data_IF_380818721588
#
_entry.id   IF_380818721588
#
_cell.length_a   1.000
_cell.length_b   1.000
_cell.length_c   1.000
_cell.angle_alpha   90.00
_cell.angle_beta   90.00
_cell.angle_gamma   90.00
#
_symmetry.space_group_name_H-M   'P 1'
#
loop_
_entity.id
_entity.type
_entity.pdbx_description
1 polymer ?
#
# COMPACT_ATOMS: atom_id res chain seq x y z
N UNK A 1 49.13 22.25 -8.02
CA UNK A 1 48.05 21.60 -8.36
C UNK A 1 48.05 19.87 -8.33
N UNK A 2 47.71 19.02 -7.28
CA UNK A 2 47.39 17.83 -7.20
C UNK A 2 45.75 17.77 -7.70
N UNK A 3 45.55 16.99 -8.96
CA UNK A 3 44.49 16.30 -9.17
C UNK A 3 44.15 15.36 -8.27
N UNK A 4 43.74 15.47 -6.90
CA UNK A 4 43.00 14.13 -6.33
C UNK A 4 42.25 13.05 -7.59
N UNK A 5 42.43 11.83 -7.84
CA UNK A 5 42.00 10.85 -9.02
C UNK A 5 40.32 10.91 -8.25
N UNK A 6 39.40 11.15 -9.33
CA UNK A 6 38.00 10.72 -9.04
C UNK A 6 38.00 8.94 -8.95
N UNK A 7 37.97 8.82 -7.90
CA UNK A 7 37.41 7.04 -7.76
C UNK A 7 35.93 6.82 -8.55
N UNK A 8 36.02 5.78 -9.64
CA UNK A 8 35.18 5.42 -10.09
C UNK A 8 34.39 4.69 -9.55
N UNK A 9 33.98 4.66 -8.28
CA UNK A 9 33.21 3.89 -7.91
C UNK A 9 31.68 4.78 -7.05
N UNK A 10 30.77 4.38 -7.52
CA UNK A 10 29.41 4.44 -7.29
C UNK A 10 28.78 5.06 -5.46
N UNK A 11 28.38 6.00 -5.36
CA UNK A 11 28.29 6.56 -3.78
C UNK A 11 27.33 5.60 -3.34
N UNK A 12 27.43 5.31 -1.60
CA UNK A 12 26.75 4.23 -0.92
C UNK A 12 25.11 4.63 -0.95
N UNK A 13 24.15 3.48 -0.20
CA UNK A 13 22.94 3.85 -0.51
C UNK A 13 22.61 5.31 1.00
N UNK A 14 23.54 5.09 1.96
CA UNK A 14 23.53 6.30 2.96
C UNK A 14 23.93 7.35 2.29
N UNK A 15 24.18 7.80 0.97
CA UNK A 15 24.79 9.09 0.01
C UNK A 15 23.93 10.44 -0.08
N UNK A 16 22.59 9.77 0.26
CA UNK A 16 21.00 10.56 -0.26
C UNK A 16 20.91 11.59 0.95
N UNK A 17 21.15 10.57 2.69
CA UNK A 17 21.09 10.94 3.73
C UNK A 17 22.12 12.03 3.74
N UNK A 18 22.97 12.04 3.75
CA UNK A 18 24.39 12.60 4.11
C UNK A 18 24.19 13.87 3.82
N UNK A 19 23.83 14.02 2.21
CA UNK A 19 23.60 15.14 1.15
C UNK A 19 22.95 15.62 1.74
N UNK A 20 21.15 15.25 1.86
CA UNK A 20 19.80 16.17 2.78
C UNK A 20 20.31 16.90 3.44
N UNK A 21 21.36 15.97 4.89
CA UNK A 21 21.60 16.68 6.22
C UNK A 21 22.69 18.04 5.87
N UNK A 22 23.49 17.72 4.72
CA UNK A 22 24.71 18.60 4.39
C UNK A 22 23.27 19.71 3.90
N UNK A 23 22.49 19.90 3.11
CA UNK A 23 22.09 20.79 2.50
C UNK A 23 21.16 21.26 3.49
N UNK A 24 20.81 20.73 4.60
CA UNK A 24 19.65 20.66 5.50
C UNK A 24 18.31 21.06 5.12
N UNK A 25 18.26 20.25 3.90
CA UNK A 25 16.83 19.59 2.95
C UNK A 25 15.38 19.66 4.32
N UNK A 26 14.63 20.11 4.14
CA UNK A 26 13.27 20.06 4.99
C UNK A 26 12.32 18.81 4.48
N UNK A 27 12.70 18.30 3.10
CA UNK A 27 12.12 17.02 2.99
C UNK A 27 13.07 16.15 3.01
N UNK A 28 13.93 16.04 2.95
CA UNK A 28 15.04 14.87 3.76
C UNK A 28 15.67 14.27 2.29
N UNK A 29 16.04 13.10 2.27
CA UNK A 29 16.49 12.10 1.56
C UNK A 29 15.53 11.90 0.04
N UNK A 30 14.71 11.99 0.39
CA UNK A 30 13.25 11.65 -0.61
C UNK A 30 13.31 12.76 -1.45
N UNK A 31 13.32 14.37 -1.68
CA UNK A 31 13.64 15.01 -2.26
C UNK A 31 14.64 15.03 -3.41
N UNK A 32 15.99 14.80 -3.03
CA UNK A 32 16.79 14.15 -3.87
C UNK A 32 16.90 12.93 -4.65
N UNK A 33 16.12 12.14 -4.16
CA UNK A 33 16.01 10.70 -4.59
C UNK A 33 15.03 10.88 -6.04
N UNK A 34 13.94 11.84 -5.96
CA UNK A 34 12.82 12.60 -6.53
C UNK A 34 13.29 12.67 -7.69
N UNK A 35 14.81 13.99 -7.66
CA UNK A 35 15.34 14.58 -8.81
C UNK A 35 15.83 13.86 -9.21
N UNK A 36 16.57 12.72 -8.82
CA UNK A 36 17.39 11.77 -9.62
C UNK A 36 16.46 10.74 -10.74
N UNK A 37 15.42 10.58 -9.87
CA UNK A 37 14.74 9.37 -10.77
C UNK A 37 13.90 10.51 -11.98
N UNK A 38 13.62 11.65 -11.92
CA UNK A 38 13.03 12.69 -12.78
C UNK A 38 14.10 13.13 -14.30
N UNK A 39 15.18 13.04 -13.67
CA UNK A 39 16.20 12.96 -14.61
C UNK A 39 16.68 11.64 -15.30
N UNK A 40 16.69 10.76 -14.46
CA UNK A 40 16.69 9.29 -15.01
C UNK A 40 15.43 8.92 -16.14
N UNK A 41 14.25 9.55 -15.74
CA UNK A 41 13.03 9.27 -16.55
C UNK A 41 13.04 9.65 -17.47
N UNK A 42 13.51 11.42 -17.71
CA UNK A 42 13.34 11.93 -19.07
C UNK A 42 15.06 12.16 -19.93
N UNK A 43 15.59 11.46 -19.03
CA UNK A 43 16.82 11.49 -19.73
C UNK A 43 17.71 12.87 -20.05
N UNK A 44 17.33 13.95 -20.20
CA UNK A 44 17.79 15.52 -20.27
C UNK A 44 16.52 16.20 -19.79
N UNK A 45 16.89 16.66 -18.94
CA UNK A 45 15.92 17.89 -18.00
C UNK A 45 16.30 18.95 -17.83
N UNK A 46 15.38 19.96 -18.15
CA UNK A 46 15.52 21.54 -17.69
C UNK A 46 14.63 21.61 -15.96
N UNK A 47 15.97 22.53 -15.26
CA UNK A 47 15.82 22.63 -14.17
C UNK A 47 14.42 23.05 -12.93
N UNK A 48 13.52 23.62 -14.28
CA UNK A 48 12.25 24.23 -14.21
C UNK A 48 11.52 23.12 -13.91
N UNK A 49 11.51 22.16 -14.99
CA UNK A 49 10.70 20.97 -15.17
C UNK A 49 10.76 19.62 -14.29
N UNK A 50 12.16 19.81 -13.56
CA UNK A 50 12.55 19.04 -12.40
C UNK A 50 11.78 19.72 -11.52
N UNK A 51 11.71 21.15 -10.87
CA UNK A 51 11.47 21.91 -10.22
C UNK A 51 9.71 21.31 -9.90
N UNK A 52 9.15 21.61 -11.37
CA UNK A 52 7.54 21.41 -11.28
C UNK A 52 7.34 20.12 -11.69
N UNK A 53 7.96 19.01 -11.61
CA UNK A 53 7.86 17.09 -11.74
C UNK A 53 7.73 16.90 -9.81
N UNK A 54 9.29 17.62 -8.95
CA UNK A 54 9.45 17.23 -8.11
C UNK A 54 8.35 17.81 -7.03
N UNK A 55 7.99 19.13 -7.18
CA UNK A 55 7.23 19.87 -6.39
C UNK A 55 8.22 20.69 -5.71
N UNK A 56 9.48 21.15 -6.10
CA UNK A 56 10.12 21.65 -5.46
C UNK A 56 10.51 22.91 -5.81
N UNK A 57 11.01 23.83 -4.30
CA UNK A 57 11.16 24.99 -4.99
C UNK A 57 12.22 25.10 -6.09
N UNK A 58 12.21 25.86 -7.13
CA UNK A 58 13.31 25.97 -7.87
C UNK A 58 15.03 26.39 -7.81
N UNK A 59 14.86 27.42 -6.50
CA UNK A 59 16.33 26.98 -6.05
C UNK A 59 16.73 26.29 -5.09
N UNK A 60 15.92 25.41 -4.62
CA UNK A 60 16.24 24.36 -3.93
C UNK A 60 16.54 23.25 -4.57
N UNK A 61 15.81 23.17 -5.90
CA UNK A 61 16.08 21.75 -7.10
C UNK A 61 17.51 22.64 -7.57
N UNK A 62 17.60 23.61 -7.95
CA UNK A 62 19.28 23.70 -8.24
C UNK A 62 19.99 23.89 -7.62
N UNK A 63 20.07 23.69 -6.29
CA UNK A 63 21.00 23.60 -5.18
C UNK A 63 20.98 21.85 -4.97
N UNK A 64 20.45 21.07 -5.00
CA UNK A 64 20.18 19.50 -5.05
C UNK A 64 21.01 19.48 -6.63
N UNK A 65 20.45 20.10 -7.81
CA UNK A 65 21.22 19.44 -8.89
C UNK A 65 22.73 19.74 -8.80
N UNK A 66 22.75 20.94 -7.98
CA UNK A 66 24.81 21.64 -8.17
C UNK A 66 25.26 20.73 -7.41
N UNK A 67 24.50 19.81 -6.34
CA UNK A 67 25.61 18.90 -5.37
C UNK A 67 25.82 17.83 -5.85
N UNK A 68 24.51 17.32 -6.87
CA UNK A 68 25.17 16.01 -7.31
C UNK A 68 26.10 16.20 -8.80
N UNK A 69 26.10 17.49 -9.07
CA UNK A 69 27.15 17.94 -9.92
C UNK A 69 28.41 17.86 -9.12
N UNK A 70 28.99 18.25 -8.51
CA UNK A 70 30.15 18.29 -7.86
C UNK A 70 30.52 16.52 -7.14
N UNK A 71 28.94 16.17 -6.93
CA UNK A 71 29.29 14.32 -6.72
C UNK A 71 29.75 13.76 -8.16
N UNK A 72 29.77 14.25 -9.20
CA UNK A 72 29.77 13.18 -10.66
C UNK A 72 28.84 12.75 -10.94
N UNK A 73 27.35 12.99 -10.08
CA UNK A 73 25.83 11.92 -10.78
C UNK A 73 25.21 12.73 -11.87
N UNK A 74 25.79 13.84 -11.80
CA UNK A 74 25.11 14.84 -12.75
C UNK A 74 25.92 15.31 -13.53
N UNK A 75 25.40 16.01 -14.73
CA UNK A 75 26.43 16.12 -15.90
C UNK A 75 24.86 17.33 -16.46
N UNK A 76 25.89 18.66 -16.34
CA UNK A 76 25.08 19.47 -17.59
C UNK A 76 25.04 19.91 -19.06
N UNK A 77 24.41 19.67 -20.23
CA UNK A 77 24.76 19.41 -21.42
C UNK A 77 23.13 20.12 -21.96
N UNK A 78 22.70 21.50 -22.08
CA UNK A 78 21.77 21.93 -22.21
C UNK A 78 20.72 21.19 -21.50
N UNK A 79 20.84 20.91 -20.30
CA UNK A 79 20.03 20.17 -19.13
C UNK A 79 20.36 19.29 -18.37
N UNK A 80 19.83 18.96 -17.05
CA UNK A 80 20.55 18.13 -16.09
C UNK A 80 20.39 16.25 -17.10
N UNK A 81 21.46 15.98 -17.21
CA UNK A 81 22.02 14.34 -17.41
C UNK A 81 22.37 13.59 -16.62
N UNK A 82 22.40 12.28 -16.31
CA UNK A 82 22.88 11.43 -15.41
C UNK A 82 24.25 11.40 -16.19
N UNK A 83 25.53 11.02 -15.25
CA UNK A 83 26.67 10.83 -15.62
C UNK A 83 26.57 9.34 -15.87
N UNK A 84 27.38 8.48 -16.12
CA UNK A 84 27.60 6.68 -15.87
C UNK A 84 27.51 6.46 -15.06
N UNK A 85 28.70 7.10 -13.95
CA UNK A 85 28.21 6.86 -12.26
C UNK A 85 27.34 7.30 -12.06
N UNK A 86 26.12 8.52 -12.63
CA UNK A 86 24.99 8.61 -12.09
C UNK A 86 23.88 7.57 -12.15
N UNK A 87 24.04 7.07 -13.61
CA UNK A 87 23.07 6.08 -14.02
C UNK A 87 23.01 4.64 -13.64
N UNK A 88 24.23 4.11 -13.26
CA UNK A 88 25.10 3.24 -11.99
C UNK A 88 24.39 3.03 -10.52
N UNK A 89 24.62 4.82 -10.33
CA UNK A 89 24.33 4.76 -9.09
C UNK A 89 22.57 4.87 -8.86
N UNK A 90 22.09 5.17 -9.49
CA UNK A 90 20.20 5.48 -9.75
C UNK A 90 19.91 3.55 -10.00
N UNK A 91 20.11 3.03 -11.07
CA UNK A 91 20.29 1.37 -11.39
C UNK A 91 20.83 0.46 -10.23
N UNK A 92 21.37 0.57 -9.93
CA UNK A 92 22.41 -0.32 -9.27
C UNK A 92 22.37 0.08 -7.89
N UNK A 93 22.55 0.83 -7.15
CA UNK A 93 22.16 1.36 -5.87
C UNK A 93 20.76 1.51 -5.30
N UNK A 94 20.18 2.37 -5.94
CA UNK A 94 19.07 2.94 -5.91
C UNK A 94 17.70 1.92 -5.84
N UNK A 95 18.30 1.17 -7.06
CA UNK A 95 17.35 0.20 -7.53
C UNK A 95 16.28 0.88 -8.32
N UNK A 96 16.28 2.14 -8.95
CA UNK A 96 15.40 2.80 -10.23
C UNK A 96 15.21 2.28 -11.52
N UNK A 97 14.11 2.15 -12.25
CA UNK A 97 13.48 1.56 -12.99
C UNK A 97 14.10 2.90 -14.08
N UNK A 98 13.47 2.50 -15.07
CA UNK A 98 13.23 3.31 -16.48
C UNK A 98 11.56 3.78 -16.46
N UNK A 99 11.57 5.16 -16.78
CA UNK A 99 9.57 5.20 -17.16
C UNK A 99 8.85 4.28 -17.25
N UNK A 100 8.32 3.78 -17.05
CA UNK A 100 6.81 2.92 -17.27
C UNK A 100 6.11 3.88 -17.98
N UNK A 101 5.38 2.91 -19.17
CA UNK A 101 4.32 3.99 -19.92
C UNK A 101 3.26 4.59 -18.83
N UNK A 102 2.59 6.11 -18.49
CA UNK A 102 1.79 5.75 -17.70
C UNK A 102 0.66 5.26 -18.35
N UNK A 103 -0.14 4.45 -16.42
CA UNK A 103 -1.38 4.10 -16.98
C UNK A 103 -2.16 5.58 -16.85
N UNK A 104 -2.93 5.66 -18.71
CA UNK A 104 -3.97 6.08 -18.73
C UNK A 104 -4.96 6.31 -17.67
N UNK A 105 -5.53 8.42 -17.27
CA UNK A 105 -6.69 8.24 -16.26
C UNK A 105 -7.63 7.07 -16.87
N UNK A 106 -8.06 6.30 -17.54
CA UNK A 106 -9.24 5.86 -18.31
C UNK A 106 -9.19 4.54 -17.28
N UNK A 107 -8.51 3.98 -16.40
CA UNK A 107 -8.64 3.10 -15.27
C UNK A 107 -8.40 1.12 -16.25
N UNK A 108 -8.09 2.00 -17.71
CA UNK A 108 -7.42 0.28 -18.12
C UNK A 108 -5.68 0.22 -18.23
N UNK A 109 -5.78 -1.23 -18.08
CA UNK A 109 -3.86 -1.69 -17.94
C UNK A 109 -3.66 -1.76 -19.50
N UNK A 110 -2.37 -1.27 -19.49
CA UNK A 110 -2.14 -0.86 -20.43
C UNK A 110 -1.60 -2.40 -20.99
N UNK A 111 -1.26 -2.74 -22.10
CA UNK A 111 -1.26 -4.07 -23.20
C UNK A 111 -0.31 -4.63 -23.01
N UNK A 112 0.78 -3.96 -22.43
CA UNK A 112 2.00 -4.49 -22.10
C UNK A 112 2.55 -5.23 -20.35
N UNK A 113 1.25 -4.91 -19.67
CA UNK A 113 0.77 -6.12 -18.18
C UNK A 113 -0.03 -6.48 -18.71
N UNK A 114 -0.80 -7.19 -19.82
CA UNK A 114 -1.50 -8.38 -19.93
C UNK A 114 -0.92 -9.48 -18.71
N UNK A 115 0.57 -9.87 -19.64
CA UNK A 115 0.77 -11.28 -18.97
C UNK A 115 1.11 -11.12 -17.55
N UNK A 116 1.20 -9.94 -16.72
CA UNK A 116 1.31 -9.66 -15.48
C UNK A 116 0.12 -9.71 -14.77
N UNK A 117 -0.97 -9.07 -15.45
CA UNK A 117 -2.85 -9.23 -14.93
C UNK A 117 -2.73 -10.56 -14.96
N UNK A 118 -2.46 -11.45 -15.96
CA UNK A 118 -2.46 -12.87 -15.80
C UNK A 118 -2.62 -13.30 -15.21
N UNK A 119 -1.17 -13.53 -14.55
CA UNK A 119 -0.68 -14.06 -13.55
C UNK A 119 -1.62 -13.93 -11.93
N UNK A 120 -1.73 -12.49 -12.16
CA UNK A 120 -2.57 -11.72 -11.06
C UNK A 120 -4.18 -12.98 -10.86
N UNK A 121 -5.11 -12.99 -11.94
CA UNK A 121 -5.80 -13.55 -12.31
C UNK A 121 -5.93 -14.67 -11.46
N UNK A 122 -4.91 -15.62 -12.59
CA UNK A 122 -4.44 -16.96 -11.58
C UNK A 122 -4.86 -17.25 -9.94
N UNK A 123 -3.20 -16.51 -9.50
CA UNK A 123 -3.10 -16.12 -8.47
C UNK A 123 -4.66 -15.62 -7.80
N UNK A 124 -5.56 -15.11 -8.11
CA UNK A 124 -6.19 -14.44 -7.56
C UNK A 124 -7.84 -15.30 -7.33
N UNK A 125 -7.51 -16.57 -8.77
CA UNK A 125 -8.52 -17.76 -8.14
C UNK A 125 -8.17 -18.55 -7.51
N UNK A 126 -6.88 -18.71 -6.79
CA UNK A 126 -6.44 -19.12 -5.80
C UNK A 126 -6.60 -18.93 -4.03
N UNK A 127 -7.49 -16.85 -4.17
CA UNK A 127 -7.48 -16.59 -2.61
C UNK A 127 -8.68 -17.67 -1.89
N UNK A 128 -8.41 -18.21 -0.70
CA UNK A 128 -9.34 -18.43 0.00
C UNK A 128 -10.83 -17.24 0.03
N UNK A 129 -11.91 -17.96 0.16
CA UNK A 129 -13.29 -17.10 0.54
C UNK A 129 -12.96 -15.70 1.22
N UNK A 130 -13.41 -14.78 1.34
CA UNK A 130 -13.07 -13.59 2.27
C UNK A 130 -13.72 -13.81 2.77
N UNK A 131 -13.42 -13.87 4.57
CA UNK A 131 -13.78 -13.42 5.85
C UNK A 131 -14.52 -12.55 6.26
N UNK A 132 -15.76 -12.55 6.50
CA UNK A 132 -16.16 -11.17 7.23
C UNK A 132 -15.61 -11.22 8.56
N UNK A 133 -15.79 -11.62 9.00
CA UNK A 133 -15.43 -11.40 10.47
C UNK A 133 -14.01 -10.13 10.46
N UNK A 134 -13.22 -10.57 9.37
CA UNK A 134 -11.84 -9.92 9.04
C UNK A 134 -12.04 -8.73 8.07
N UNK A 135 -13.65 -8.38 7.98
CA UNK A 135 -14.03 -7.09 6.99
C UNK A 135 -13.64 -7.74 5.21
N UNK A 136 -12.90 -8.87 5.19
CA UNK A 136 -12.31 -8.76 3.78
C UNK A 136 -13.64 -8.75 3.17
N UNK A 137 -13.16 -8.18 1.86
CA UNK A 137 -13.92 -7.88 0.57
C UNK A 137 -13.17 -8.08 -0.25
N UNK A 138 -12.52 -8.91 -1.57
CA UNK A 138 -11.86 -9.32 -2.53
C UNK A 138 -11.87 -7.76 -3.65
N UNK A 139 -11.08 -6.93 -4.06
CA UNK A 139 -10.75 -6.32 -4.97
C UNK A 139 -10.15 -7.21 -6.44
N UNK A 140 -10.66 -6.47 -7.24
CA UNK A 140 -10.46 -7.10 -8.42
C UNK A 140 -8.95 -7.46 -8.94
N UNK A 141 -8.84 -8.27 -10.23
CA UNK A 141 -6.64 -8.38 -10.34
C UNK A 141 -6.55 -7.22 -11.17
N UNK A 142 -7.22 -6.37 -11.43
CA UNK A 142 -6.71 -5.58 -12.06
C UNK A 142 -6.75 -4.06 -10.89
N UNK A 143 -7.58 -3.83 -9.62
CA UNK A 143 -7.50 -3.15 -9.04
C UNK A 143 -5.71 -3.65 -8.30
N UNK A 144 -5.65 -4.48 -8.08
CA UNK A 144 -4.32 -5.24 -7.49
C UNK A 144 -3.17 -4.45 -8.35
N UNK A 145 -2.99 -5.15 -9.66
CA UNK A 145 -2.33 -4.49 -10.50
C UNK A 145 -2.03 -2.87 -10.38
N UNK A 146 -2.44 -1.93 -10.46
CA UNK A 146 -3.11 -0.09 -10.58
C UNK A 146 -2.69 -0.04 -9.64
N UNK A 147 -2.70 -0.60 -7.97
CA UNK A 147 -2.34 -0.03 -7.07
C UNK A 147 -0.73 0.07 -7.18
N UNK A 148 -0.37 -1.59 -7.42
CA UNK A 148 1.07 -1.58 -7.78
C UNK A 148 2.26 -0.60 -8.43
N UNK A 149 1.16 -0.20 -9.49
CA UNK A 149 1.49 0.56 -10.93
C UNK A 149 1.89 1.96 -10.43
N UNK A 150 0.93 2.23 -9.62
CA UNK A 150 0.66 3.58 -8.90
C UNK A 150 1.50 3.93 -7.95
N UNK A 151 1.99 2.77 -6.92
CA UNK A 151 3.17 3.01 -6.06
C UNK A 151 4.29 2.84 -6.78
N UNK A 152 4.54 2.57 -8.12
CA UNK A 152 5.48 2.18 -8.77
C UNK A 152 6.20 3.93 -9.39
N UNK A 153 4.66 4.27 -10.43
CA UNK A 153 4.73 5.59 -10.28
C UNK A 153 5.08 6.73 -9.88
N UNK A 154 4.80 6.64 -8.14
CA UNK A 154 4.93 7.07 -6.88
C UNK A 154 6.20 7.37 -6.50
N UNK A 155 7.25 6.07 -7.43
CA UNK A 155 8.42 5.98 -7.12
C UNK A 155 8.85 5.11 -5.81
N UNK A 156 7.94 4.26 -5.58
CA UNK A 156 7.67 4.20 -4.15
C UNK A 156 7.56 2.10 -4.30
N UNK A 157 7.98 1.65 -5.37
CA UNK A 157 8.33 0.58 -5.52
C UNK A 157 9.84 0.21 -5.83
N UNK A 158 10.16 0.54 -7.00
CA UNK A 158 11.30 0.10 -7.43
C UNK A 158 12.90 0.93 -6.44
N UNK A 159 13.97 -0.56 -6.42
CA UNK A 159 14.70 -0.19 -4.77
C UNK A 159 14.13 -0.48 -3.79
N UNK A 160 12.98 -0.32 -3.33
CA UNK A 160 12.19 -0.25 -2.09
C UNK A 160 11.87 -1.55 -1.20
N UNK A 161 12.38 -1.21 0.39
CA UNK A 161 11.43 -2.77 1.11
C UNK A 161 10.18 -1.80 1.24
N UNK A 162 9.56 -2.87 0.87
CA UNK A 162 7.31 -2.37 0.87
C UNK A 162 6.93 -3.12 1.73
N UNK A 163 5.92 -2.79 2.82
CA UNK A 163 5.54 -3.40 3.56
C UNK A 163 3.47 -3.23 3.23
N UNK A 164 3.35 -4.43 3.21
CA UNK A 164 1.49 -4.90 3.29
C UNK A 164 0.89 -5.24 4.64
N UNK A 165 -0.07 -4.16 5.02
CA UNK A 165 -0.52 -4.30 6.36
C UNK A 165 -2.22 -4.61 5.56
N UNK A 166 -2.38 -5.98 5.85
CA UNK A 166 -3.42 -6.72 5.15
C UNK A 166 -2.94 -6.80 3.66
N UNK A 167 -3.50 -7.84 3.16
CA UNK A 167 -3.17 -8.08 1.92
C UNK A 167 -4.16 -8.73 1.18
N UNK A 168 -5.45 -9.26 1.51
CA UNK A 168 -6.92 -10.06 0.76
C UNK A 168 -6.84 -9.86 -0.91
N UNK A 169 -6.22 -8.44 -1.56
CA UNK A 169 -6.19 -7.71 -2.89
C UNK A 169 -5.36 -8.41 -3.02
N UNK A 170 -4.17 -9.75 -2.83
CA UNK A 170 -2.76 -9.74 -3.36
C UNK A 170 -1.79 -8.61 -4.36
N UNK A 171 -1.94 -7.47 -3.66
CA UNK A 171 -0.99 -5.70 -4.61
C UNK A 171 0.36 -6.38 -3.72
N UNK A 172 0.19 -7.43 -2.73
CA UNK A 172 1.82 -8.21 -3.14
C UNK A 172 2.42 -8.47 -3.89
N UNK A 173 1.89 -9.50 -4.46
CA UNK A 173 2.04 -10.22 -5.61
C UNK A 173 2.28 -9.25 -7.01
N UNK A 174 1.03 -8.69 -6.92
CA UNK A 174 0.91 -7.83 -8.20
C UNK A 174 2.43 -7.06 -8.06
N UNK A 175 2.60 -6.47 -7.14
CA UNK A 175 3.98 -5.66 -6.68
C UNK A 175 5.28 -6.71 -6.88
N UNK A 176 4.99 -8.04 -6.67
CA UNK A 176 6.34 -8.98 -6.60
C UNK A 176 6.37 -9.32 -8.38
N UNK A 177 5.55 -9.31 -8.97
CA UNK A 177 5.39 -9.70 -10.21
C UNK A 177 6.19 -8.59 -11.30
N UNK A 178 5.89 -7.24 -10.78
CA UNK A 178 7.01 -6.35 -11.48
C UNK A 178 8.28 -6.52 -11.78
N UNK A 179 9.15 -7.10 -10.54
CA UNK A 179 10.37 -7.70 -10.47
C UNK A 179 11.37 -6.63 -10.38
N UNK A 180 10.43 -5.00 -9.78
CA UNK A 180 11.58 -3.83 -9.59
C UNK A 180 11.59 -3.76 -7.64
N UNK A 181 11.11 -4.51 -6.91
CA UNK A 181 11.29 -4.30 -5.28
C UNK A 181 12.42 -4.45 -4.85
N UNK A 182 13.34 -4.16 -3.68
CA UNK A 182 14.20 -4.60 -2.77
C UNK A 182 13.96 -5.89 -2.30
N UNK A 183 12.80 -5.88 -1.23
CA UNK A 183 11.82 -6.44 -0.46
C UNK A 183 10.30 -6.39 -0.41
N UNK A 184 9.40 -7.54 -0.31
CA UNK A 184 8.21 -7.49 0.07
C UNK A 184 7.71 -8.01 1.36
N UNK A 185 7.51 -7.29 2.38
CA UNK A 185 6.57 -8.55 3.44
C UNK A 185 5.20 -8.23 3.76
N UNK A 186 4.60 -8.82 4.02
CA UNK A 186 3.05 -9.24 3.88
C UNK A 186 2.70 -9.01 5.66
N UNK A 187 1.93 -8.65 6.52
CA UNK A 187 1.61 -8.70 7.46
C UNK A 187 0.15 -9.54 7.68
N UNK A 188 -0.34 -10.36 7.82
CA UNK A 188 -2.16 -10.50 8.29
C UNK A 188 -2.27 -12.06 8.66
N UNK A 189 -3.35 -11.81 9.26
CA UNK A 189 -3.76 -12.37 10.04
C UNK A 189 -4.31 -13.49 9.73
N UNK A 190 -5.01 -13.55 8.77
CA UNK A 190 -5.47 -14.67 8.02
C UNK A 190 -4.08 -15.92 7.10
N UNK A 191 -4.18 -16.52 7.81
CA UNK A 191 -2.88 -17.81 7.66
C UNK A 191 -3.00 -18.64 6.33
N UNK A 192 -4.63 -18.32 6.03
CA UNK A 192 -4.68 -19.13 4.83
C UNK A 192 -4.50 -18.11 2.95
N UNK A 193 -4.49 -16.82 3.50
CA UNK A 193 -4.35 -15.98 2.14
C UNK A 193 -2.54 -16.18 2.26
N UNK A 194 -2.36 -16.09 3.84
CA UNK A 194 -0.83 -15.66 3.67
C UNK A 194 0.14 -17.25 2.87
N UNK A 195 -0.93 -18.35 3.03
CA UNK A 195 -0.16 -19.36 2.44
C UNK A 195 -0.33 -19.39 1.26
N UNK A 196 -1.69 -18.80 0.12
CA UNK A 196 -1.66 -18.60 -0.81
C UNK A 196 -0.47 -17.91 -1.44
N UNK A 197 -0.28 -16.77 -0.65
CA UNK A 197 1.03 -15.58 -1.23
C UNK A 197 1.85 -16.13 -1.12
N UNK A 198 2.29 -17.14 -0.15
CA UNK A 198 3.95 -17.92 0.20
C UNK A 198 3.57 -18.81 -1.47
N UNK A 199 3.10 -19.55 -1.44
CA UNK A 199 2.70 -20.76 -2.61
C UNK A 199 2.95 -19.85 -4.26
N UNK A 200 2.26 -18.75 -4.10
CA UNK A 200 2.73 -17.85 -5.33
C UNK A 200 4.03 -17.68 -5.83
N UNK A 201 4.51 -16.58 -4.63
CA UNK A 201 5.38 -16.46 -4.54
C UNK A 201 6.63 -17.41 -4.59
N UNK A 202 6.68 -19.03 -3.97
CA UNK A 202 7.84 -19.95 -4.24
C UNK A 202 7.26 -20.52 -5.52
N UNK A 203 5.94 -20.07 -6.67
CA UNK A 203 6.27 -20.91 -8.11
C UNK A 203 6.55 -19.39 -8.99
N UNK A 204 6.62 -18.45 -8.92
CA UNK A 204 6.61 -17.15 -9.06
C UNK A 204 8.37 -16.59 -8.92
N UNK A 205 8.84 -17.42 -7.97
CA UNK A 205 10.17 -16.81 -7.34
C UNK A 205 10.20 -15.66 -7.50
N UNK A 206 9.23 -15.05 -6.63
CA UNK A 206 9.29 -13.96 -5.83
C UNK A 206 9.86 -13.67 -4.50
N UNK A 207 10.20 -12.84 -3.86
CA UNK A 207 10.73 -12.29 -2.47
C UNK A 207 9.93 -12.00 -1.57
N UNK A 208 8.33 -12.77 -1.28
CA UNK A 208 7.77 -12.39 -0.26
C UNK A 208 7.61 -12.83 0.97
N UNK A 209 8.19 -12.14 1.84
CA UNK A 209 8.16 -12.40 2.96
C UNK A 209 6.57 -12.60 3.68
N UNK A 210 5.89 -13.25 4.43
CA UNK A 210 4.75 -13.19 4.89
C UNK A 210 5.23 -13.52 6.50
N UNK A 211 3.99 -12.77 7.00
CA UNK A 211 4.31 -12.78 8.36
C UNK A 211 2.93 -13.00 9.00
N UNK A 212 2.63 -14.15 10.04
CA UNK A 212 1.06 -14.53 10.69
C UNK A 212 1.14 -13.55 11.91
N UNK A 213 0.12 -12.31 11.74
CA UNK A 213 0.41 -11.40 13.09
C UNK A 213 -0.59 -10.86 13.19
N UNK A 214 -1.57 -10.52 14.32
CA UNK A 214 -2.63 -9.74 14.67
C UNK A 214 -2.22 -8.41 14.79
N UNK A 215 -1.91 -7.31 14.15
CA UNK A 215 -2.31 -6.23 13.98
C UNK A 215 -2.41 -5.72 15.77
N UNK A 216 -3.85 -6.02 16.17
CA UNK A 216 -3.75 -5.73 17.20
C UNK A 216 -2.48 -5.47 18.55
N UNK A 217 -2.00 -7.05 18.42
CA UNK A 217 -0.76 -6.87 18.83
C UNK A 217 0.53 -6.08 18.75
N UNK A 218 1.35 -5.72 19.83
CA UNK A 218 2.38 -4.60 18.97
C UNK A 218 3.12 -5.24 17.56
N UNK A 219 3.58 -4.27 16.92
CA UNK A 219 4.51 -4.94 15.84
C UNK A 219 5.50 -5.07 16.17
N UNK A 220 5.78 -7.08 15.48
CA UNK A 220 7.12 -7.53 15.61
C UNK A 220 8.42 -6.73 15.74
N UNK A 221 9.52 -6.68 16.47
CA UNK A 221 10.84 -5.78 16.12
C UNK A 221 11.56 -5.68 15.12
N UNK A 222 11.79 -7.16 14.72
CA UNK A 222 12.04 -7.09 12.94
C UNK A 222 11.65 -6.28 12.05
N UNK A 223 10.50 -5.67 12.25
CA UNK A 223 9.51 -5.24 10.89
C UNK A 223 10.01 -3.35 11.46
N UNK A 224 9.85 -3.34 12.90
CA UNK A 224 9.76 -1.85 13.28
C UNK A 224 11.29 -1.03 12.34
N UNK A 225 11.11 0.23 11.82
CA UNK A 225 11.81 1.07 10.96
C UNK A 225 12.56 -0.08 9.95
N UNK A 226 11.97 -0.71 9.30
CA UNK A 226 12.48 -1.93 8.38
C UNK A 226 12.36 -1.62 7.09
N UNK A 227 11.12 -0.75 6.76
CA UNK A 227 10.54 -0.47 5.44
C UNK A 227 10.49 1.40 5.39
N UNK A 228 10.35 1.21 3.46
CA UNK A 228 10.73 2.57 2.72
C UNK A 228 9.18 3.57 2.43
N UNK A 229 8.07 2.11 2.63
CA UNK A 229 6.77 2.46 2.49
C UNK A 229 5.74 1.53 2.80
N UNK A 230 4.69 1.64 3.34
CA UNK A 230 3.54 0.77 3.25
C UNK A 230 2.23 1.13 2.64
N UNK A 231 1.66 0.02 2.38
CA UNK A 231 0.20 0.27 1.60
C UNK A 231 -0.50 -1.11 2.49
N UNK A 232 -1.96 -0.17 2.80
CA UNK A 232 -2.89 -0.82 3.46
C UNK A 232 -4.19 -0.45 2.85
N UNK A 233 -5.06 -1.61 3.28
CA UNK A 233 -6.83 -1.71 2.86
C UNK A 233 -7.30 -2.21 4.30
N UNK A 234 -7.26 -1.20 5.47
CA UNK A 234 -7.66 -1.05 6.69
C UNK A 234 -9.26 -1.29 7.34
N UNK A 235 -9.58 -1.48 8.03
CA UNK A 235 -11.28 -1.39 8.64
C UNK A 235 -11.63 -0.09 8.87
N UNK A 236 -12.98 -0.12 8.06
CA UNK A 236 -13.38 0.81 7.71
C UNK A 236 -13.72 1.92 9.29
N UNK A 237 -13.24 1.32 10.29
CA UNK A 237 -13.79 2.43 11.18
C UNK A 237 -13.13 2.88 11.87
N UNK A 238 -12.74 3.96 12.59
CA UNK A 238 -11.95 5.01 13.13
C UNK A 238 -10.80 4.28 14.05
N UNK A 239 -11.20 3.51 15.38
CA UNK A 239 -10.25 2.68 15.86
C UNK A 239 -9.66 1.68 14.49
N UNK A 240 -9.87 1.05 13.88
CA UNK A 240 -8.98 0.32 12.75
C UNK A 240 -8.42 1.54 11.65
N UNK A 241 -8.32 2.23 11.74
CA UNK A 241 -7.81 3.28 10.75
C UNK A 241 -6.84 3.80 11.19
N UNK A 242 -6.67 4.25 12.82
CA UNK A 242 -5.79 4.38 13.74
C UNK A 242 -4.59 3.27 14.12
N UNK A 243 -5.01 2.04 14.36
CA UNK A 243 -4.27 0.91 14.53
C UNK A 243 -3.79 0.80 13.30
N UNK A 244 -3.83 0.50 12.21
CA UNK A 244 -3.26 0.21 11.09
C UNK A 244 -2.38 1.09 10.26
N UNK A 245 -2.36 2.36 10.82
CA UNK A 245 -2.13 3.52 10.35
C UNK A 245 -0.64 4.11 11.28
N UNK A 246 -1.16 3.58 12.96
CA UNK A 246 0.34 3.31 13.99
C UNK A 246 0.99 2.32 13.47
N UNK A 247 0.64 0.96 12.81
CA UNK A 247 1.38 -0.29 12.83
C UNK A 247 2.24 0.22 11.69
N UNK A 248 1.68 1.03 10.63
CA UNK A 248 2.50 1.67 9.45
C UNK A 248 3.57 2.55 9.51
N UNK A 249 3.08 3.70 10.46
CA UNK A 249 4.44 4.50 11.00
C UNK A 249 5.51 3.32 11.90
N UNK A 250 5.38 2.78 12.76
CA UNK A 250 6.18 1.73 13.31
C UNK A 250 6.96 1.32 12.49
N UNK A 251 6.12 0.74 11.86
CA UNK A 251 7.51 -0.35 10.33
C UNK A 251 8.20 0.44 9.55
N UNK A 252 7.98 2.15 9.35
CA UNK A 252 8.46 3.10 8.37
C UNK A 252 9.69 3.29 8.86
N UNK A 253 11.08 3.10 8.48
CA UNK A 253 12.54 3.71 8.89
C UNK A 253 12.09 5.17 9.01
N UNK A 254 13.02 5.81 9.81
CA UNK A 254 13.04 7.40 10.09
C UNK A 254 13.32 8.09 9.12
N UNK A 255 12.47 8.93 8.28
CA UNK A 255 13.11 9.79 7.17
C UNK A 255 12.25 11.07 7.27
N UNK A 256 12.51 12.53 7.11
CA UNK A 256 11.85 13.93 6.92
C UNK A 256 10.54 13.50 6.31
N UNK A 257 10.52 12.68 5.38
CA UNK A 257 9.31 12.58 4.42
C UNK A 257 9.18 10.94 3.93
N UNK A 258 8.29 10.30 4.02
CA UNK A 258 7.99 8.95 3.40
C UNK A 258 6.93 9.11 2.94
N UNK A 259 6.42 8.08 1.84
CA UNK A 259 5.17 7.88 1.59
C UNK A 259 4.17 6.94 1.76
N UNK A 260 2.95 6.88 2.20
CA UNK A 260 2.31 5.52 2.33
C UNK A 260 1.06 5.51 1.55
N UNK A 261 0.16 4.69 1.49
CA UNK A 261 -0.80 4.28 0.48
C UNK A 261 -1.66 3.90 1.48
N UNK A 262 -3.41 3.87 0.94
CA UNK A 262 -4.41 3.32 1.77
C UNK A 262 -5.67 3.38 0.68
N UNK A 263 -5.83 2.19 0.58
CA UNK A 263 -7.48 2.47 0.54
C UNK A 263 -8.34 2.46 1.25
N UNK A 264 -9.27 3.45 0.93
CA UNK A 264 -10.63 3.86 1.88
C UNK A 264 -11.76 4.66 1.02
N UNK A 265 -12.82 4.21 1.83
CA UNK A 265 -14.41 4.38 0.87
C UNK A 265 -14.60 5.77 1.15
N UNK A 266 -15.21 6.30 0.32
CA UNK A 266 -15.96 7.53 0.82
C UNK A 266 -17.06 7.66 1.80
N UNK A 267 -17.08 8.28 2.80
CA UNK A 267 -17.66 8.31 3.80
C UNK A 267 -19.23 9.25 4.17
N UNK A 268 -19.95 9.25 4.89
CA UNK A 268 -20.50 10.87 5.20
C UNK A 268 -19.97 12.05 5.53
N UNK A 269 -19.82 13.38 5.46
CA UNK A 269 -18.75 14.29 5.43
C UNK A 269 -18.04 14.31 6.80
N UNK A 270 -19.09 14.20 8.29
CA UNK A 270 -18.56 14.13 9.03
C UNK A 270 -17.58 13.09 9.18
N UNK A 271 -17.95 11.69 9.13
CA UNK A 271 -16.91 10.20 9.42
C UNK A 271 -15.63 11.04 8.41
N UNK A 272 -15.79 11.54 7.35
CA UNK A 272 -14.19 11.67 6.21
C UNK A 272 -13.86 12.65 7.34
N UNK A 273 -14.27 13.88 8.33
CA UNK A 273 -13.22 15.08 8.36
C UNK A 273 -13.03 14.60 9.80
N UNK A 274 -13.35 13.20 10.56
CA UNK A 274 -13.06 12.61 11.74
C UNK A 274 -11.60 11.78 11.03
N UNK A 275 -11.86 11.26 9.91
CA UNK A 275 -10.78 9.88 9.42
C UNK A 275 -9.31 11.07 8.76
N UNK A 276 -9.64 12.09 8.21
CA UNK A 276 -8.83 12.63 8.25
C UNK A 276 -8.24 13.94 9.46
N UNK A 277 -8.43 14.14 9.97
CA UNK A 277 -8.72 14.70 11.51
C UNK A 277 -7.56 13.72 12.15
N UNK A 278 -7.64 12.33 12.02
CA UNK A 278 -6.96 11.23 12.62
C UNK A 278 -5.78 11.38 11.69
N UNK A 279 -6.28 11.20 10.87
CA UNK A 279 -4.36 11.19 9.84
C UNK A 279 -3.49 12.11 10.01
N UNK A 280 -4.17 13.92 10.34
CA UNK A 280 -3.13 14.83 10.62
C UNK A 280 -2.78 14.67 11.77
N UNK A 281 -3.82 14.13 12.77
CA UNK A 281 -3.01 14.14 14.25
C UNK A 281 -1.43 13.02 14.80
N UNK A 282 -2.03 12.01 13.43
CA UNK A 282 -0.84 11.05 13.83
C UNK A 282 0.59 11.78 13.13
N UNK A 283 0.51 12.55 12.54
CA UNK A 283 1.42 13.86 11.55
C UNK A 283 1.60 13.15 10.04
N UNK A 284 0.20 12.88 9.72
CA UNK A 284 0.41 12.43 8.02
C UNK A 284 -0.17 13.27 7.45
N UNK A 285 -0.51 14.15 6.53
CA UNK A 285 -1.18 15.02 5.55
C UNK A 285 -1.64 13.57 4.07
N UNK A 286 -2.51 13.94 3.36
CA UNK A 286 -3.23 13.50 2.29
C UNK A 286 -2.74 14.33 1.19
N UNK A 287 -1.94 13.63 0.30
CA UNK A 287 -1.05 14.67 -0.71
C UNK A 287 -2.01 14.56 -2.50
N UNK A 288 -2.76 13.21 -2.25
CA UNK A 288 -3.26 13.05 -3.71
C UNK A 288 -4.41 11.99 -3.13
N UNK A 289 -5.86 12.37 -3.51
CA UNK A 289 -6.98 10.91 -3.46
C UNK A 289 -7.71 10.98 -4.82
N UNK A 290 -7.51 9.50 -5.23
CA UNK A 290 -7.50 9.44 -6.18
C UNK A 290 -9.15 8.96 -5.76
N UNK A 291 -10.54 9.13 -6.73
CA UNK A 291 -11.50 8.75 -6.08
C UNK A 291 -11.91 7.42 -7.38
N UNK A 292 -12.70 6.48 -6.47
CA UNK A 292 -13.09 5.23 -7.43
C UNK A 292 -12.18 4.25 -7.96
N UNK A 293 -11.36 4.22 -7.52
CA UNK A 293 -10.19 3.58 -7.71
C UNK A 293 -10.23 2.50 -7.53
N UNK A 294 -10.64 2.06 -6.26
CA UNK A 294 -10.54 0.53 -5.97
C UNK A 294 -11.75 -0.19 -6.53
N UNK A 295 -11.59 -0.53 -7.25
CA UNK A 295 -13.13 -1.73 -7.69
C UNK A 295 -13.50 -3.36 -6.66
N UNK A 296 -14.43 -3.90 -6.21
CA UNK A 296 -14.30 -5.02 -5.00
C UNK A 296 -15.26 -5.37 -6.28
N UNK A 297 -15.24 -7.30 -5.74
CA UNK A 297 -15.89 -8.05 -6.35
C UNK A 297 -17.46 -8.37 -5.19
N UNK A 298 -18.35 -8.10 -6.12
CA UNK A 298 -19.69 -8.29 -5.02
C UNK A 298 -20.74 -7.44 -4.72
N UNK A 299 -22.10 -7.57 -5.25
CA UNK A 299 -23.08 -6.37 -4.89
C UNK A 299 -22.96 -5.44 -6.36
N UNK A 300 -23.87 -5.92 -7.33
CA UNK A 300 -23.69 -5.07 -8.79
C UNK A 300 -24.98 -3.74 -8.72
N UNK A 301 -25.03 -3.34 -7.40
CA UNK A 301 -26.51 -2.67 -7.76
C UNK A 301 -25.61 -1.16 -6.69
N UNK A 302 -24.14 -0.91 -6.32
CA UNK A 302 -24.10 0.14 -5.29
C UNK A 302 -22.20 0.10 -5.53
N UNK A 303 -22.20 0.37 -7.15
CA UNK A 303 -20.52 0.91 -7.25
C UNK A 303 -19.45 0.95 -6.24
N UNK A 304 -19.57 -0.70 -5.83
CA UNK A 304 -18.37 -1.13 -4.55
C UNK A 304 -17.08 -0.81 -5.26
N UNK A 305 -16.67 0.88 -4.81
CA UNK A 305 -15.17 1.15 -5.14
C UNK A 305 -14.80 2.01 -3.72
N UNK A 306 -13.39 2.37 -3.42
CA UNK A 306 -12.92 3.27 -2.48
C UNK A 306 -12.09 4.20 -3.37
N UNK A 307 -11.73 4.82 -2.52
CA UNK A 307 -10.71 6.06 -2.88
C UNK A 307 -9.12 5.49 -2.76
N UNK A 308 -8.25 5.53 -3.43
CA UNK A 308 -6.85 5.43 -3.27
C UNK A 308 -6.05 6.75 -2.90
N UNK A 309 -5.30 7.00 -1.55
CA UNK A 309 -5.28 7.83 -0.83
C UNK A 309 -3.71 7.69 -1.20
N UNK A 310 -2.75 8.66 -1.47
CA UNK A 310 -1.28 8.92 -1.44
C UNK A 310 -0.86 9.46 0.20
N UNK A 311 -0.33 9.11 1.07
CA UNK A 311 -0.71 9.89 2.06
C UNK A 311 1.61 10.29 2.56
N UNK A 312 1.55 11.50 2.98
CA UNK A 312 2.87 11.57 3.28
C UNK A 312 2.93 11.57 4.61
N UNK A 313 4.23 11.04 4.94
CA UNK A 313 4.44 10.79 6.32
C UNK A 313 5.59 11.35 6.78
N UNK A 314 5.13 12.47 7.59
CA UNK A 314 6.64 13.69 8.44
C UNK A 314 7.50 13.21 9.30
N UNK A 315 8.51 13.53 9.63
CA UNK A 315 9.22 13.31 10.66
C UNK A 315 9.22 13.50 12.04
N UNK A 316 7.65 14.31 11.97
CA UNK A 316 6.66 14.21 13.13
C UNK A 316 5.97 13.39 13.47
N UNK A 317 4.94 11.99 12.43
CA UNK A 317 4.31 11.00 12.37
C UNK A 317 4.76 10.02 13.92
N UNK A 318 3.64 10.04 14.28
CA UNK A 318 3.94 9.10 15.77
C UNK A 318 2.66 8.27 15.71
N UNK A 319 2.44 7.04 16.15
CA UNK A 319 1.59 6.13 16.36
C UNK A 319 1.00 6.52 17.53
N UNK A 320 -0.43 6.70 17.57
CA UNK A 320 -1.35 6.72 18.52
C UNK A 320 -1.64 5.54 19.53
N UNK A 321 -1.58 4.47 18.58
CA UNK A 321 -1.49 3.15 19.64
C UNK A 321 0.27 2.64 19.39
N UNK A 322 0.47 2.49 20.52
CA UNK A 322 2.01 1.71 20.63
C UNK A 322 1.99 0.51 21.07
N UNK A 323 1.28 -0.40 22.13
CA UNK A 323 1.26 -1.30 22.98
C UNK A 323 -0.14 -2.04 22.12
N UNK A 324 -0.52 -3.44 23.08
CA UNK A 324 -1.97 -3.88 22.87
C UNK A 324 -3.15 -3.18 22.75
N UNK A 325 -3.82 -3.58 21.31
CA UNK A 325 -4.94 -3.20 21.06
C UNK A 325 -6.18 -4.04 21.62
N UNK A 326 -6.67 -3.31 22.55
CA UNK A 326 -8.26 -4.28 23.00
C UNK A 326 -9.51 -4.06 22.48
N UNK A 327 -9.66 -2.49 21.66
CA UNK A 327 -11.02 -2.44 21.16
C UNK A 327 -11.90 -3.04 19.82
N UNK A 328 -12.65 -3.19 19.80
CA UNK A 328 -13.08 -3.67 17.86
C UNK A 328 -12.78 -3.00 16.79
N UNK A 329 -12.13 -3.71 15.89
CA UNK A 329 -11.32 -2.93 14.64
C UNK A 329 -12.40 -3.43 13.64
N UNK A 330 -13.34 -4.01 13.46
CA UNK A 330 -14.04 -4.72 12.32
C UNK A 330 -15.51 -3.82 12.54
N UNK A 331 -16.18 -3.43 11.58
CA UNK A 331 -17.23 -3.15 11.43
C UNK A 331 -18.83 -4.29 12.56
N UNK A 332 -18.32 -5.39 11.90
CA UNK A 332 -19.03 -6.05 12.75
C UNK A 332 -18.71 -6.49 14.49
N UNK A 333 -17.27 -6.27 14.76
CA UNK A 333 -17.32 -6.21 16.00
C UNK A 333 -18.46 -4.73 16.56
N UNK A 334 -18.23 -3.15 15.87
CA UNK A 334 -18.55 -1.99 16.57
C UNK A 334 -20.13 -1.95 16.62
N UNK A 335 -20.81 -2.33 15.29
CA UNK A 335 -21.98 -2.10 14.81
C UNK A 335 -22.26 -3.90 14.25
N UNK A 336 -22.66 -4.52 15.25
CA UNK A 336 -23.09 -6.12 15.24
C UNK A 336 -24.78 -6.14 14.84
N UNK A 337 -24.70 -6.85 13.70
CA UNK A 337 -26.26 -6.87 13.13
C UNK A 337 -26.20 -8.31 13.06
N UNK A 338 -28.05 -8.24 13.71
CA UNK A 338 -28.57 -9.91 14.02
C UNK A 338 -28.97 -10.00 12.49
N UNK A 339 -29.15 -11.15 11.78
CA UNK A 339 -30.11 -11.22 10.50
C UNK A 339 -30.56 -12.15 10.76
N UNK A 340 -32.38 -12.32 10.12
CA UNK A 340 -32.95 -14.01 10.35
C UNK A 340 -33.06 -14.33 9.44
N UNK A 341 -32.73 -15.76 8.80
CA UNK A 341 -32.60 -16.40 7.60
C UNK A 341 -33.97 -17.52 7.47
N UNK A 342 -34.67 -17.39 7.06
CA UNK A 342 -35.79 -18.50 5.97
C UNK A 342 -35.15 -19.69 5.59
N UNK A 343 -35.31 -21.13 6.00
CA UNK A 343 -34.90 -22.02 5.54
C UNK A 343 -36.26 -22.23 4.63
N UNK A 344 -35.73 -23.44 3.51
CA UNK A 344 -37.25 -23.56 2.73
C UNK A 344 -37.52 -24.30 3.47
N UNK A 345 -37.51 -25.42 4.35
CA UNK A 345 -37.92 -26.25 5.28
C UNK A 345 -39.13 -24.72 6.22
N UNK A 346 -38.90 -23.89 6.38
CA UNK A 346 -39.77 -23.00 7.10
C UNK A 346 -39.16 -22.49 8.18
N UNK A 347 -37.88 -23.15 8.64
CA UNK A 347 -37.33 -22.62 9.72
C UNK A 347 -36.62 -21.39 9.17
N UNK A 348 -37.24 -20.27 10.42
CA UNK A 348 -35.97 -19.43 10.83
C UNK A 348 -35.23 -19.32 11.61
N UNK A 349 -34.08 -18.72 11.29
CA UNK A 349 -32.79 -19.19 11.91
C UNK A 349 -31.83 -17.36 11.74
N UNK A 350 -31.75 -17.67 13.12
CA UNK A 350 -30.89 -16.03 13.77
C UNK A 350 -29.12 -16.43 13.13
N UNK A 351 -28.75 -15.21 12.66
CA UNK A 351 -27.47 -15.41 12.32
C UNK A 351 -26.92 -13.87 13.17
N UNK A 352 -25.82 -14.13 13.57
CA UNK A 352 -25.11 -12.40 14.10
C UNK A 352 -24.01 -13.53 15.50
N UNK A 353 -23.61 -12.25 15.50
CA UNK A 353 -22.03 -12.34 16.55
C UNK A 353 -22.66 -13.14 18.05
N UNK A 354 -23.62 -13.19 18.21
CA UNK A 354 -24.28 -13.49 19.99
C UNK A 354 -24.60 -14.96 19.39
N UNK A 355 -25.21 -15.65 18.14
CA UNK A 355 -25.73 -16.99 18.34
C UNK A 355 -24.86 -17.63 17.62
N UNK A 356 -25.96 -18.73 17.50
CA UNK A 356 -24.81 -20.63 17.06
C UNK A 356 -24.38 -20.69 15.44
N UNK A 357 -24.95 -19.56 15.09
CA UNK A 357 -24.05 -18.89 13.42
C UNK A 357 -23.36 -17.77 13.37
N UNK A 358 -22.61 -17.21 13.26
CA UNK A 358 -21.85 -15.78 13.05
C UNK A 358 -22.16 -15.50 12.05
N UNK A 359 -22.21 -16.49 10.79
CA UNK A 359 -22.56 -15.37 9.65
C UNK A 359 -23.44 -16.53 8.65
N UNK A 360 -23.87 -16.36 7.36
CA UNK A 360 -24.65 -16.76 6.29
C UNK A 360 -24.05 -18.17 5.80
N UNK A 361 -22.59 -17.83 5.40
CA UNK A 361 -21.59 -18.71 4.96
C UNK A 361 -21.67 -20.04 6.60
N UNK A 362 -21.46 -19.63 7.33
CA UNK A 362 -21.21 -20.42 8.48
C UNK A 362 -22.36 -21.62 8.71
N UNK A 363 -23.79 -20.65 8.96
CA UNK A 363 -24.92 -21.65 8.33
C UNK A 363 -25.29 -22.50 7.11
N UNK A 364 -24.68 -21.84 6.02
CA UNK A 364 -24.47 -22.56 4.35
C UNK A 364 -23.73 -23.96 4.63
N UNK A 365 -22.72 -23.86 5.10
CA UNK A 365 -21.57 -24.93 5.88
C UNK A 365 -22.02 -25.83 7.19
N UNK A 366 -22.91 -25.03 7.81
CA UNK A 366 -23.30 -26.28 8.80
C UNK A 366 -24.48 -26.70 8.74
N UNK A 367 -25.38 -26.23 7.77
CA UNK A 367 -26.55 -26.60 7.41
C UNK A 367 -27.79 -26.33 8.01
N UNK A 368 -29.13 -26.39 7.81
CA UNK A 368 -29.86 -25.68 8.79
C UNK A 368 -30.48 -26.94 9.99
N UNK A 369 -30.28 -26.11 11.47
CA UNK A 369 -30.48 -27.23 12.27
C UNK A 369 -32.06 -28.03 12.46
N UNK A 370 -32.93 -28.23 11.51
CA UNK A 370 -34.39 -28.56 11.22
C UNK A 370 -33.84 -29.39 10.14
N UNK A 371 -33.57 -29.21 8.98
CA UNK A 371 -33.45 -30.51 8.28
C UNK A 371 -32.25 -30.29 7.27
N UNK A 372 -31.15 -30.27 7.78
CA UNK A 372 -29.84 -30.36 7.53
C UNK A 372 -29.61 -29.64 5.86
N UNK A 373 -30.47 -29.07 5.05
CA UNK A 373 -30.13 -28.41 4.01
C UNK A 373 -29.07 -27.27 3.76
N UNK A 374 -28.03 -27.30 3.08
CA UNK A 374 -26.90 -26.34 3.11
C UNK A 374 -27.38 -25.25 2.36
N UNK A 375 -28.34 -25.17 1.67
CA UNK A 375 -28.60 -24.20 0.76
C UNK A 375 -30.38 -23.90 0.62
N UNK A 376 -31.15 -22.95 0.32
CA UNK A 376 -32.28 -22.11 0.64
C UNK A 376 -32.37 -21.11 1.58
N UNK A 377 -31.53 -20.56 1.78
CA UNK A 377 -31.62 -19.63 3.12
C UNK A 377 -31.64 -18.05 2.43
N UNK A 378 -33.30 -17.74 2.75
CA UNK A 378 -33.68 -15.87 2.61
C UNK A 378 -33.43 -15.49 3.31
N UNK A 379 -32.68 -14.30 3.66
CA UNK A 379 -32.46 -13.26 4.03
C UNK A 379 -33.90 -12.58 4.77
N UNK A 380 -34.99 -13.03 5.71
CA UNK A 380 -36.28 -12.37 5.92
C UNK A 380 -36.19 -11.25 7.18
N UNK A 381 -35.25 -11.13 7.82
CA UNK A 381 -35.12 -9.63 8.64
C UNK A 381 -33.70 -9.39 8.86
N UNK A 382 -33.45 -8.41 9.27
CA UNK A 382 -32.01 -7.48 9.12
C UNK A 382 -32.20 -6.21 10.37
N UNK A 383 -31.69 -6.29 11.54
CA UNK A 383 -32.12 -5.71 12.73
C UNK A 383 -30.26 -5.40 13.09
N UNK A 384 -30.12 -4.17 13.91
CA UNK A 384 -28.90 -3.73 14.68
C UNK A 384 -29.29 -4.90 15.86
N UNK A 385 -28.03 -5.80 15.93
CA UNK A 385 -28.08 -6.25 17.46
C UNK A 385 -27.79 -5.03 18.68
N UNK A 386 -29.01 -4.58 19.41
CA UNK A 386 -28.53 -3.52 20.38
C UNK A 386 -27.25 -3.79 21.49
#
# INVERSE_FOLDING_TARGET
MQKIGSSSYAPPEDFLRKLAEKMRLKEGEEAIRRVLREIHHRGKVGTKDIARATRLPTPVTAAIRRELEKAGLVARKGGAILTVTGKEFVEVVLGMVAKTKETNDSQEIAPEYEPILEKIREASSRRPNANPKLDQTHATPETALRRALYMLDGGNLAGRNVLFLGDDDLVSVAAGLLRVTKGITVVDIDGRLLETIMGVSKEEGLSIQCVLHDLREPLPESLRGAFDTFLTDPPYTIPGLELFISRGIQALRWRKTSIAYMAYPDKPPLEMLKAHGTLNWMGLYVDEIIPRFNIYLGAEILANTTSMFRLVVTGEARPVITGPFQGGIYTGELKPTIRVYRCRCGKAIVVGSSTGFTTIEELKAGGCPKCRRREGFRLSEKQRAD
#
